data_IF_754412372661
#
_entry.id   IF_754412372661
#
_cell.length_a   1.000
_cell.length_b   1.000
_cell.length_c   1.000
_cell.angle_alpha   90.00
_cell.angle_beta   90.00
_cell.angle_gamma   90.00
#
_symmetry.space_group_name_H-M   'P 1'
#
loop_
_entity.id
_entity.type
_entity.pdbx_description
1 polymer ?
#
# COMPACT_ATOMS: atom_id res chain seq x y z
N UNK A 1 17.52 -6.79 -6.98
CA UNK A 1 17.13 -6.01 -6.56
C UNK A 1 17.02 -5.14 -6.05
N UNK A 2 17.21 -3.96 -6.94
CA UNK A 2 17.36 -2.48 -6.43
C UNK A 2 16.29 -2.22 -6.07
N UNK A 3 16.70 -1.54 -4.57
CA UNK A 3 15.60 -0.73 -3.45
C UNK A 3 16.01 0.51 -4.08
N UNK A 4 15.07 1.37 -4.01
CA UNK A 4 15.22 2.88 -4.46
C UNK A 4 14.75 3.56 -3.42
N UNK A 5 15.41 3.66 -2.28
CA UNK A 5 15.03 4.72 -0.85
C UNK A 5 15.10 6.07 -1.46
N UNK A 6 13.24 6.47 -2.17
CA UNK A 6 13.42 7.93 -1.94
C UNK A 6 12.91 8.19 -0.79
N UNK A 7 13.23 9.38 0.21
CA UNK A 7 13.41 10.09 1.35
C UNK A 7 12.08 10.45 1.95
N UNK A 8 11.58 9.09 2.06
CA UNK A 8 10.19 9.25 2.76
C UNK A 8 9.87 7.98 3.41
N UNK A 9 9.39 8.53 4.98
CA UNK A 9 9.57 7.38 6.06
C UNK A 9 8.63 5.81 5.50
N UNK A 10 7.69 6.02 4.61
CA UNK A 10 7.05 5.10 4.47
C UNK A 10 7.60 4.47 2.56
N UNK A 11 7.30 2.72 3.38
CA UNK A 11 7.81 1.51 1.87
C UNK A 11 6.61 1.06 1.16
N UNK A 12 6.69 1.06 0.28
CA UNK A 12 5.65 0.16 0.05
C UNK A 12 6.51 -0.96 -1.11
N UNK A 13 5.85 -2.06 -0.57
CA UNK A 13 6.67 -3.43 -1.05
C UNK A 13 5.51 -4.09 -1.63
N UNK A 14 5.79 -4.14 -2.83
CA UNK A 14 4.66 -5.16 -3.97
C UNK A 14 5.43 -6.29 -3.89
N UNK A 15 4.89 -7.58 -3.73
CA UNK A 15 5.30 -9.02 -3.99
C UNK A 15 4.41 -9.77 -4.64
N UNK A 16 4.61 -10.79 -5.50
CA UNK A 16 3.79 -12.21 -6.18
C UNK A 16 3.10 -13.04 -5.11
N UNK A 17 1.94 -12.86 -4.93
CA UNK A 17 1.09 -13.33 -4.29
C UNK A 17 1.21 -14.62 -4.57
N UNK A 18 -0.03 -14.80 -5.91
CA UNK A 18 -0.09 -16.09 -6.93
C UNK A 18 -0.25 -15.50 -8.19
N UNK A 19 -0.86 -16.55 -8.99
CA UNK A 19 -0.32 -16.37 -10.69
C UNK A 19 -1.60 -15.20 -10.89
N UNK A 20 -2.33 -14.42 -10.14
CA UNK A 20 -3.34 -13.97 -10.41
C UNK A 20 -3.51 -12.76 -9.82
N UNK A 21 -2.54 -12.34 -8.75
CA UNK A 21 -2.53 -11.26 -7.56
C UNK A 21 -0.87 -10.53 -7.17
N UNK A 22 -0.82 -9.31 -6.94
CA UNK A 22 0.39 -9.17 -6.37
C UNK A 22 -0.26 -8.69 -4.94
N UNK A 23 0.45 -8.88 -4.07
CA UNK A 23 0.35 -8.48 -2.91
C UNK A 23 0.99 -7.34 -2.34
N UNK A 24 0.84 -5.84 -1.99
CA UNK A 24 1.14 -4.77 -1.21
C UNK A 24 0.95 -4.34 -0.03
N UNK A 25 2.18 -4.09 1.12
CA UNK A 25 2.43 -4.13 1.93
C UNK A 25 2.72 -2.27 1.97
N UNK A 26 2.35 -1.87 2.94
CA UNK A 26 2.80 -0.19 3.24
C UNK A 26 3.18 -0.04 4.74
N UNK A 27 4.45 -0.09 4.77
CA UNK A 27 4.96 0.22 5.84
C UNK A 27 5.87 1.73 6.33
N UNK A 28 5.41 2.01 7.44
CA UNK A 28 6.17 3.35 7.95
C UNK A 28 7.10 2.82 9.05
N UNK A 29 8.42 3.46 8.66
CA UNK A 29 9.41 3.41 10.02
C UNK A 29 9.45 1.74 10.22
N UNK A 30 9.06 1.06 9.58
CA UNK A 30 9.15 -0.89 9.81
C UNK A 30 7.68 -1.07 10.45
N UNK A 31 6.56 -0.54 10.78
CA UNK A 31 5.48 -0.37 10.83
C UNK A 31 4.22 -0.89 9.88
N UNK A 32 3.33 -1.67 9.62
CA UNK A 32 2.55 -2.21 8.69
C UNK A 32 1.11 -0.42 9.28
N UNK A 33 0.78 0.05 8.07
CA UNK A 33 0.12 1.04 8.65
C UNK A 33 -1.30 1.01 7.53
N UNK A 34 -1.37 -0.93 7.27
CA UNK A 34 -2.50 -1.01 6.48
C UNK A 34 -3.81 -0.52 7.02
N UNK A 35 -3.95 -0.28 8.35
CA UNK A 35 -5.24 -0.08 9.04
C UNK A 35 -5.32 1.64 9.03
N UNK A 36 -5.05 2.34 8.74
CA UNK A 36 -4.66 3.73 8.84
C UNK A 36 -4.96 3.97 7.06
N UNK A 37 -5.09 3.06 6.43
CA UNK A 37 -5.07 3.09 4.65
C UNK A 37 -6.59 2.58 4.37
N UNK A 38 -7.29 1.72 5.62
CA UNK A 38 -8.20 1.25 5.61
C UNK A 38 -9.30 2.41 6.29
N UNK A 39 -8.56 3.09 7.28
CA UNK A 39 -9.50 3.78 7.97
C UNK A 39 -10.01 5.02 7.21
N UNK A 40 -8.99 5.41 6.13
CA UNK A 40 -9.10 6.75 4.78
C UNK A 40 -9.82 6.15 3.84
N UNK A 41 -10.44 5.22 3.47
CA UNK A 41 -11.20 4.58 2.60
C UNK A 41 -9.95 4.23 1.66
N UNK A 42 -8.74 3.72 1.52
CA UNK A 42 -7.96 3.09 0.56
C UNK A 42 -8.73 2.56 -0.61
N UNK A 43 -9.88 1.38 -0.18
CA UNK A 43 -10.20 0.32 -1.33
C UNK A 43 -11.15 1.17 -1.90
N UNK A 44 -11.63 1.73 -1.47
CA UNK A 44 -12.84 2.80 -2.38
C UNK A 44 -12.13 3.81 -3.06
N UNK A 45 -11.16 4.38 -2.82
CA UNK A 45 -10.01 5.28 -3.95
C UNK A 45 -9.60 4.30 -4.64
N UNK A 46 -8.94 3.30 -4.58
CA UNK A 46 -8.27 2.64 -5.41
C UNK A 46 -9.60 2.18 -6.36
N UNK A 47 -10.52 1.48 -5.82
CA UNK A 47 -11.54 1.08 -6.69
C UNK A 47 -12.50 2.19 -8.34
N UNK A 48 -12.35 3.72 -7.52
CA UNK A 48 -12.65 4.58 -8.37
C UNK A 48 -11.52 4.89 -9.71
N UNK A 49 -10.13 4.89 -9.23
CA UNK A 49 -9.72 4.37 -9.93
C UNK A 49 -9.32 3.42 -10.91
N UNK A 50 -9.93 2.58 -11.07
CA UNK A 50 -10.17 1.24 -12.19
C UNK A 50 -9.58 0.54 -10.88
N UNK A 51 -9.02 0.44 -10.16
CA UNK A 51 -7.60 -1.08 -9.32
C UNK A 51 -7.84 -1.26 -8.47
N UNK A 52 -9.12 -2.61 -8.02
CA UNK A 52 -9.82 -3.02 -7.20
C UNK A 52 -8.16 -3.12 -6.23
N UNK A 53 -8.82 -3.35 -5.14
CA UNK A 53 -8.08 -3.54 -3.96
C UNK A 53 -8.88 -4.63 -2.44
N UNK A 54 -8.20 -5.30 -2.49
CA UNK A 54 -8.88 -5.70 -0.94
C UNK A 54 -7.87 -6.33 0.09
N UNK A 55 -8.02 -6.57 1.48
CA UNK A 55 -7.13 -6.39 2.32
C UNK A 55 -7.03 -7.97 2.78
N UNK A 56 -5.94 -8.39 3.05
CA UNK A 56 -5.69 -9.92 3.37
C UNK A 56 -4.27 -9.84 3.69
N UNK A 57 -4.43 -11.05 4.98
CA UNK A 57 -3.56 -11.23 6.03
C UNK A 57 -3.00 -12.41 5.34
N UNK A 58 -1.52 -12.08 5.62
CA UNK A 58 -0.86 -13.19 5.67
C UNK A 58 0.44 -13.11 6.29
N UNK A 59 0.16 -14.69 7.24
CA UNK A 59 1.10 -14.90 8.25
C UNK A 59 0.74 -14.00 9.16
N UNK A 60 -0.04 -12.83 9.82
CA UNK A 60 0.40 -12.05 10.27
C UNK A 60 0.55 -10.68 9.96
N UNK A 61 0.75 -10.68 8.65
CA UNK A 61 0.69 -9.14 7.86
C UNK A 61 0.03 -9.37 7.04
N UNK A 62 -0.96 -8.27 7.34
CA UNK A 62 -1.64 -7.48 6.46
C UNK A 62 -1.12 -6.64 4.95
N UNK A 63 -2.19 -6.77 3.67
CA UNK A 63 -1.63 -6.74 2.91
C UNK A 63 -3.09 -6.22 1.99
N UNK A 64 -2.46 -5.29 0.38
CA UNK A 64 -3.39 -5.37 -0.08
C UNK A 64 -3.28 -5.87 -1.50
N UNK A 65 -5.07 -6.92 -1.54
CA UNK A 65 -4.23 -7.29 -3.07
C UNK A 65 -4.58 -6.93 -4.08
N UNK A 66 -4.18 -7.04 -5.24
CA UNK A 66 -4.12 -5.96 -6.34
C UNK A 66 -4.27 -7.46 -7.73
N UNK A 67 -4.78 -6.72 -8.76
CA UNK A 67 -5.09 -7.96 -9.98
C UNK A 67 -3.62 -7.84 -10.27
N UNK A 68 -3.07 -9.11 -10.99
CA UNK A 68 -1.66 -8.77 -11.67
C UNK A 68 -1.87 -8.27 -13.05
N UNK A 69 -3.13 -8.20 -13.36
CA UNK A 69 -3.09 -7.32 -14.86
C UNK A 69 -2.88 -5.90 -14.79
N UNK A 70 -3.24 -5.13 -13.39
CA UNK A 70 -3.04 -3.56 -12.98
C UNK A 70 -1.27 -4.15 -12.62
N UNK A 71 -0.83 -2.88 -13.49
CA UNK A 71 0.77 -2.50 -13.55
C UNK A 71 1.35 -2.21 -12.47
N UNK A 72 2.55 -2.81 -11.75
CA UNK A 72 3.25 -2.35 -10.73
C UNK A 72 3.51 -1.11 -10.52
N UNK A 73 4.13 -0.28 -11.32
CA UNK A 73 4.16 1.28 -11.36
C UNK A 73 2.88 2.08 -11.01
N UNK A 74 2.00 1.19 -11.86
CA UNK A 74 0.67 2.34 -11.85
C UNK A 74 0.26 1.91 -9.98
N UNK A 75 0.50 0.52 -9.21
CA UNK A 75 0.09 0.44 -8.04
C UNK A 75 1.01 1.32 -7.10
N UNK A 76 2.20 1.53 -7.67
CA UNK A 76 2.86 2.37 -6.74
C UNK A 76 2.83 3.91 -6.87
N UNK A 77 2.40 4.15 -8.33
CA UNK A 77 2.49 5.87 -8.17
C UNK A 77 0.84 6.41 -7.35
N UNK A 78 0.19 5.16 -7.50
CA UNK A 78 -1.27 5.88 -6.73
C UNK A 78 -1.53 5.67 -5.51
N UNK A 79 -0.82 4.62 -4.49
CA UNK A 79 -0.58 4.72 -3.08
C UNK A 79 0.46 5.76 -3.29
N UNK A 80 1.46 6.20 -3.67
CA UNK A 80 2.57 7.33 -3.28
C UNK A 80 1.66 8.47 -3.33
N UNK A 81 0.78 8.89 -4.44
CA UNK A 81 -0.26 9.88 -4.34
C UNK A 81 -1.49 9.85 -3.41
N UNK A 82 -2.21 8.92 -2.75
CA UNK A 82 -2.64 8.39 -1.58
C UNK A 82 -2.30 9.01 -0.41
N UNK A 83 -0.67 8.80 -0.32
CA UNK A 83 0.08 9.06 0.92
C UNK A 83 0.20 10.48 0.70
N UNK A 84 0.58 10.78 -0.24
CA UNK A 84 0.98 12.69 -0.33
C UNK A 84 -0.34 13.48 -0.27
N UNK A 85 -1.67 12.79 -0.20
CA UNK A 85 -3.11 13.63 -0.85
C UNK A 85 -2.93 13.79 1.13
N UNK A 86 -3.13 12.58 1.72
CA UNK A 86 -3.16 12.32 2.98
C UNK A 86 -2.20 13.24 4.08
N UNK A 87 -1.15 13.44 3.78
CA UNK A 87 0.30 13.75 4.13
C UNK A 87 0.28 12.19 5.19
N UNK A 88 0.58 11.27 4.79
CA UNK A 88 0.72 10.34 5.80
C UNK A 88 1.90 10.16 6.63
N UNK A 89 3.12 10.66 5.56
CA UNK A 89 4.43 10.91 5.80
C UNK A 89 4.51 12.04 7.02
N UNK A 90 3.77 12.63 7.38
CA UNK A 90 4.07 13.67 8.15
C UNK A 90 3.16 13.37 9.89
N UNK A 91 2.25 12.22 9.56
CA UNK A 91 1.33 11.93 10.99
C UNK A 91 2.02 10.83 11.84
N UNK A 92 3.01 11.48 12.89
CA UNK A 92 2.69 10.83 14.13
C UNK A 92 1.61 9.79 14.58
N UNK A 93 2.32 8.09 14.33
CA UNK A 93 1.18 7.03 14.58
C UNK A 93 1.59 6.43 15.65
N UNK A 94 2.12 7.29 16.79
CA UNK A 94 2.38 6.75 18.17
C UNK A 94 0.91 6.61 18.93
N UNK A 95 -0.39 6.38 18.72
CA UNK A 95 -1.31 6.46 19.55
C UNK A 95 -1.81 5.12 19.26
N UNK A 96 -1.32 4.12 18.88
CA UNK A 96 -1.47 2.31 18.61
C UNK A 96 -0.70 1.62 18.74
#
# INVERSE_FOLDING_TARGET
MEVEKIDQLIEIIVQNFDEKSNIVFVEKKGKNIWSMLSLMQFEDDMEYWDMPTHIRDISGRKGFLFDISINEGRIVSEIQRFIDEHNLDKRDFSLY
#
